data_IF_392200008190
#
_entry.id   IF_392200008190
#
_cell.length_a   1.000
_cell.length_b   1.000
_cell.length_c   1.000
_cell.angle_alpha   90.00
_cell.angle_beta   90.00
_cell.angle_gamma   90.00
#
_symmetry.space_group_name_H-M   'P 1'
#
loop_
_entity.id
_entity.type
_entity.pdbx_description
1 polymer ?
#
# COMPACT_ATOMS: atom_id res chain seq x y z
N UNK A 1 -5.13 -15.58 -23.67
CA UNK A 1 -4.10 -15.91 -22.62
C UNK A 1 -4.28 -15.38 -21.39
N UNK A 2 -4.98 -16.13 -20.45
CA UNK A 2 -5.16 -15.13 -19.20
C UNK A 2 -3.79 -15.07 -18.68
N UNK A 3 -3.64 -13.87 -18.44
CA UNK A 3 -2.44 -12.96 -17.75
C UNK A 3 -2.69 -13.29 -15.77
N UNK A 4 -1.51 -13.42 -15.48
CA UNK A 4 -1.47 -13.46 -13.84
C UNK A 4 -2.12 -12.38 -13.43
N UNK A 5 -3.14 -12.17 -12.76
CA UNK A 5 -3.43 -11.00 -11.92
C UNK A 5 -3.15 -10.49 -10.74
N UNK A 6 -2.19 -9.68 -10.99
CA UNK A 6 -1.05 -9.41 -9.85
C UNK A 6 -1.73 -8.11 -8.59
N UNK A 7 -1.39 -7.96 -7.69
CA UNK A 7 -1.88 -6.75 -6.81
C UNK A 7 -0.95 -6.64 -5.63
N UNK A 8 -0.51 -5.26 -5.71
CA UNK A 8 0.35 -5.19 -4.48
C UNK A 8 -0.50 -4.10 -3.24
N UNK A 9 -0.41 -4.72 -2.55
CA UNK A 9 -1.31 -3.86 -0.47
C UNK A 9 0.17 -2.97 -0.43
N UNK A 10 -0.41 -2.08 0.34
CA UNK A 10 0.94 -1.47 1.26
C UNK A 10 0.39 -1.94 2.42
N UNK A 11 0.80 -1.56 3.96
CA UNK A 11 0.59 -1.75 4.74
C UNK A 11 -0.41 -2.63 5.78
N UNK A 12 -0.11 -4.17 5.54
CA UNK A 12 -0.64 -5.28 5.89
C UNK A 12 -0.68 -5.80 6.74
N UNK A 13 -0.60 -4.93 8.04
CA UNK A 13 -0.74 -5.22 9.36
C UNK A 13 -1.27 -6.42 9.94
N UNK A 14 -1.29 -6.76 10.93
CA UNK A 14 -2.27 -8.42 11.33
C UNK A 14 -3.39 -7.74 11.99
N UNK A 15 -4.73 -8.09 11.77
CA UNK A 15 -5.68 -7.47 11.94
C UNK A 15 -5.96 -6.25 11.11
N UNK A 16 -5.10 -5.51 10.22
CA UNK A 16 -5.52 -4.25 9.39
C UNK A 16 -6.38 -4.33 8.04
N UNK A 17 -6.90 -3.25 7.74
CA UNK A 17 -7.82 -3.31 5.96
C UNK A 17 -6.73 -4.14 5.61
N UNK A 18 -5.33 -3.86 4.92
CA UNK A 18 -4.66 -4.01 4.55
C UNK A 18 -4.33 -5.72 3.90
N UNK A 19 -4.53 -6.25 5.30
CA UNK A 19 -4.37 -7.69 5.53
C UNK A 19 -6.02 -8.61 5.04
N UNK A 20 -7.08 -7.87 5.53
CA UNK A 20 -8.20 -8.33 4.89
C UNK A 20 -8.32 -8.09 3.22
N UNK A 21 -7.88 -7.20 2.83
CA UNK A 21 -7.95 -6.97 1.54
C UNK A 21 -6.71 -8.27 0.79
N UNK A 22 -5.97 -8.20 1.33
CA UNK A 22 -4.43 -8.96 1.36
C UNK A 22 -5.34 -10.58 0.72
N UNK A 23 -5.90 -11.47 2.31
CA UNK A 23 -6.80 -12.10 2.43
C UNK A 23 -8.04 -12.27 0.93
N UNK A 24 -8.76 -11.37 0.87
CA UNK A 24 -9.53 -11.47 -0.04
C UNK A 24 -9.87 -11.38 -1.86
N UNK A 25 -8.14 -10.52 -1.89
CA UNK A 25 -7.54 -10.70 -3.27
C UNK A 25 -7.08 -12.23 -3.49
N UNK A 26 -6.37 -12.68 -2.59
CA UNK A 26 -5.84 -14.13 -2.67
C UNK A 26 -6.93 -14.94 -3.19
N UNK A 27 -8.44 -14.83 -2.00
CA UNK A 27 -9.31 -16.00 -2.45
C UNK A 27 -9.73 -15.76 -3.69
N UNK A 28 -10.06 -14.56 -4.53
CA UNK A 28 -9.74 -14.58 -5.88
C UNK A 28 -9.20 -14.76 -6.82
N UNK A 29 -8.25 -15.64 -6.41
CA UNK A 29 -6.86 -15.40 -7.47
C UNK A 29 -5.88 -14.76 -8.28
N UNK A 30 -5.52 -14.02 -7.33
CA UNK A 30 -5.08 -12.62 -7.30
C UNK A 30 -3.29 -13.41 -7.12
N UNK A 31 -2.14 -13.06 -7.41
CA UNK A 31 -0.69 -13.16 -7.36
C UNK A 31 -0.46 -11.61 -6.43
N UNK A 32 -1.17 -12.06 -4.59
CA UNK A 32 -0.72 -10.55 -4.01
C UNK A 32 0.32 -10.43 -3.50
N UNK A 33 0.86 -9.46 -3.35
CA UNK A 33 2.39 -9.08 -3.17
C UNK A 33 1.37 -7.87 -1.85
N UNK A 34 2.04 -8.47 -0.67
CA UNK A 34 1.60 -7.50 0.74
C UNK A 34 2.76 -6.94 1.35
N UNK A 35 2.40 -5.87 1.95
CA UNK A 35 3.63 -4.73 2.12
C UNK A 35 3.70 -4.93 3.97
N UNK A 36 4.63 -5.09 4.26
CA UNK A 36 4.73 -4.67 6.11
C UNK A 36 6.35 -3.71 6.21
N UNK A 37 6.34 -3.45 7.30
CA UNK A 37 7.62 -2.31 8.08
C UNK A 37 8.47 -3.61 8.61
N UNK A 38 9.85 -3.92 8.51
CA UNK A 38 10.58 -4.69 8.69
C UNK A 38 10.64 -5.23 9.88
N UNK A 39 9.87 -4.49 11.42
CA UNK A 39 9.62 -5.24 12.75
C UNK A 39 9.20 -5.61 13.02
N UNK A 40 7.42 -6.11 11.61
CA UNK A 40 6.38 -6.67 11.69
C UNK A 40 5.76 -7.94 11.51
N UNK A 41 5.27 -8.63 12.42
CA UNK A 41 4.90 -10.40 12.05
C UNK A 41 4.57 -10.71 10.97
N UNK A 42 5.37 -11.32 9.55
CA UNK A 42 4.45 -11.89 8.62
C UNK A 42 3.66 -12.93 8.32
N UNK A 43 3.67 -13.80 9.95
CA UNK A 43 3.53 -15.03 9.74
C UNK A 43 2.09 -15.24 9.53
N UNK A 44 1.08 -14.01 9.87
CA UNK A 44 0.04 -14.08 9.51
C UNK A 44 -0.88 -14.14 8.42
N UNK A 45 0.03 -13.45 7.22
CA UNK A 45 -0.08 -13.48 5.61
C UNK A 45 0.49 -14.65 5.06
N UNK A 46 2.05 -15.07 5.82
CA UNK A 46 2.04 -16.22 5.60
C UNK A 46 1.26 -17.59 5.13
N UNK A 47 0.57 -17.69 6.45
CA UNK A 47 -0.30 -18.69 6.79
C UNK A 47 -1.26 -18.47 5.60
N UNK A 48 -1.47 -18.13 5.02
CA UNK A 48 -2.65 -17.27 3.97
C UNK A 48 -1.89 -17.70 2.23
N UNK A 49 -0.95 -17.90 2.73
CA UNK A 49 0.01 -18.53 0.99
C UNK A 49 0.08 -16.93 0.69
N UNK A 50 0.14 -16.05 1.12
CA UNK A 50 0.69 -14.61 0.67
C UNK A 50 2.21 -13.78 0.63
N UNK A 51 2.47 -13.57 -0.61
CA UNK A 51 3.81 -13.02 -0.77
C UNK A 51 4.08 -11.93 0.00
N UNK A 52 5.04 -11.82 1.12
CA UNK A 52 5.61 -10.63 1.91
C UNK A 52 6.45 -10.45 1.69
N UNK A 53 6.87 -8.92 1.44
CA UNK A 53 7.84 -7.94 1.17
C UNK A 53 7.64 -7.04 2.08
N UNK A 54 9.40 -6.34 2.90
CA UNK A 54 9.27 -5.60 3.92
C UNK A 54 9.58 -4.52 2.98
N UNK A 55 8.92 -3.18 3.03
CA UNK A 55 8.92 -2.08 2.24
C UNK A 55 8.05 -0.64 3.30
N UNK A 56 9.28 0.03 3.35
CA UNK A 56 8.69 1.75 4.58
C UNK A 56 8.59 1.96 3.17
N UNK A 57 7.17 2.81 2.84
CA UNK A 57 6.65 3.61 1.62
C UNK A 57 7.08 4.83 1.83
N UNK A 58 7.62 5.17 2.96
CA UNK A 58 8.57 6.70 2.60
C UNK A 58 10.35 5.86 2.35
N UNK A 59 10.66 4.98 2.10
CA UNK A 59 12.03 5.14 1.54
C UNK A 59 11.76 4.72 0.08
N UNK A 60 12.98 5.76 -0.31
CA UNK A 60 12.90 5.26 -1.86
C UNK A 60 13.64 4.19 -2.42
N UNK A 61 14.39 3.23 -1.62
CA UNK A 61 15.59 2.45 -1.61
C UNK A 61 14.38 1.40 -1.75
N UNK A 62 13.23 0.92 -0.58
CA UNK A 62 12.33 -0.11 -0.35
C UNK A 62 11.49 0.02 -1.90
N UNK A 63 10.87 0.97 -2.21
CA UNK A 63 9.83 1.50 -2.86
C UNK A 63 10.91 1.07 -4.69
N UNK A 64 12.07 1.13 -4.72
CA UNK A 64 12.95 0.96 -5.58
C UNK A 64 13.01 -0.76 -5.83
N UNK A 65 13.56 -1.36 -4.22
CA UNK A 65 13.66 -2.64 -4.35
C UNK A 65 12.19 -3.32 -4.57
N UNK A 66 10.98 -3.00 -4.07
CA UNK A 66 9.71 -3.26 -4.54
C UNK A 66 9.37 -3.40 -5.83
N UNK A 67 9.78 -2.56 -6.33
CA UNK A 67 9.06 -2.47 -8.09
C UNK A 67 10.11 -3.15 -8.94
N UNK A 68 11.22 -3.64 -8.47
CA UNK A 68 12.30 -4.59 -9.42
C UNK A 68 11.64 -6.24 -9.01
N UNK A 69 11.20 -6.39 -7.85
CA UNK A 69 10.27 -7.66 -6.82
C UNK A 69 8.94 -8.09 -8.47
N UNK A 70 8.41 -6.69 -7.91
CA UNK A 70 6.81 -7.14 -8.85
C UNK A 70 7.29 -7.32 -9.74
N UNK A 71 8.01 -6.54 -10.96
CA UNK A 71 8.04 -6.81 -12.12
C UNK A 71 8.57 -8.08 -12.41
N UNK A 72 9.31 -9.00 -11.88
CA UNK A 72 9.83 -10.07 -12.26
C UNK A 72 9.14 -11.04 -11.49
N UNK A 73 8.20 -10.60 -10.53
CA UNK A 73 6.85 -11.91 -10.65
C UNK A 73 5.74 -11.65 -11.23
N UNK A 74 5.54 -10.36 -11.39
CA UNK A 74 4.42 -10.30 -12.26
C UNK A 74 4.56 -10.19 -13.58
N UNK A 75 5.70 -10.13 -14.42
CA UNK A 75 5.71 -9.96 -15.76
C UNK A 75 5.75 -8.81 -16.39
N UNK A 76 6.06 -8.10 -15.55
CA UNK A 76 6.08 -6.79 -15.90
C UNK A 76 4.72 -6.15 -15.95
N UNK A 77 3.54 -6.54 -15.15
CA UNK A 77 2.21 -6.14 -15.62
C UNK A 77 1.69 -6.10 -14.19
N UNK A 78 1.24 -5.38 -13.56
CA UNK A 78 0.31 -4.67 -12.15
C UNK A 78 -1.05 -4.74 -12.81
N UNK A 79 -1.93 -5.45 -11.80
CA UNK A 79 -3.50 -5.15 -11.89
C UNK A 79 -3.74 -4.42 -11.35
N UNK A 80 -3.50 -4.46 -9.74
CA UNK A 80 -3.85 -3.74 -9.07
C UNK A 80 -2.74 -3.58 -7.87
N UNK A 81 -2.43 -1.90 -7.91
CA UNK A 81 -2.17 -1.02 -6.28
C UNK A 81 -3.12 -0.77 -5.59
N UNK A 82 -2.63 -1.33 -4.54
CA UNK A 82 -3.81 -0.48 -3.07
C UNK A 82 -2.74 0.44 -2.04
N UNK A 83 -2.71 1.08 -2.24
CA UNK A 83 -2.05 2.68 -1.35
C UNK A 83 -2.58 2.30 -0.16
N UNK A 84 -2.48 1.62 0.75
CA UNK A 84 -3.26 1.22 2.61
C UNK A 84 -2.55 1.11 3.74
N UNK A 85 -1.12 1.66 3.19
CA UNK A 85 -0.52 2.22 4.57
C UNK A 85 -0.69 3.17 5.28
N UNK A 86 -0.99 3.60 6.18
CA UNK A 86 -1.26 4.99 6.84
C UNK A 86 -1.11 5.13 8.55
N UNK A 87 -0.57 6.42 8.36
CA UNK A 87 -0.61 6.22 10.32
C UNK A 87 -1.80 8.04 10.65
N UNK A 88 -1.58 7.71 11.89
CA UNK A 88 -2.49 8.85 12.86
C UNK A 88 -2.02 9.56 13.84
N UNK A 89 -1.70 10.80 13.64
CA UNK A 89 -1.78 11.78 14.78
C UNK A 89 -1.95 13.21 14.76
N UNK A 90 -2.05 14.27 15.67
CA UNK A 90 -2.91 15.43 15.39
C UNK A 90 -2.35 16.70 15.64
N UNK A 91 -1.16 16.61 16.76
CA UNK A 91 -0.59 17.95 17.40
C UNK A 91 0.64 18.51 16.89
N UNK A 92 1.60 16.86 17.26
CA UNK A 92 3.31 16.64 17.21
C UNK A 92 3.77 17.21 16.11
N UNK A 93 4.16 18.50 15.33
CA UNK A 93 4.29 18.71 14.21
C UNK A 93 5.28 17.43 13.51
N UNK A 94 6.53 17.49 14.22
CA UNK A 94 7.49 16.50 13.86
C UNK A 94 6.56 14.86 13.39
N UNK A 95 5.51 14.40 13.88
CA UNK A 95 4.80 13.25 14.03
C UNK A 95 3.55 13.90 12.69
N UNK A 96 3.56 14.86 12.63
CA UNK A 96 2.46 15.11 11.36
C UNK A 96 3.41 15.04 10.15
N UNK A 97 4.56 15.53 9.95
CA UNK A 97 5.32 15.43 9.18
C UNK A 97 5.73 13.89 8.61
N UNK A 98 5.91 13.30 10.05
CA UNK A 98 5.97 11.97 9.33
C UNK A 98 4.75 11.10 9.04
N UNK A 99 3.63 11.77 8.91
CA UNK A 99 2.12 11.16 8.72
C UNK A 99 2.23 11.98 7.38
N UNK A 100 2.71 12.78 7.23
CA UNK A 100 2.06 13.26 5.22
C UNK A 100 3.32 12.67 4.64
N UNK A 101 4.83 12.15 5.24
CA UNK A 101 5.09 11.04 4.47
C UNK A 101 5.01 9.99 4.41
N UNK A 102 3.78 9.45 4.95
CA UNK A 102 3.28 8.09 4.86
C UNK A 102 2.41 8.21 3.97
N UNK A 103 1.16 9.17 4.66
CA UNK A 103 -0.23 9.09 3.87
C UNK A 103 -0.13 9.99 2.60
N UNK A 104 0.66 10.78 2.09
CA UNK A 104 0.42 11.56 1.22
C UNK A 104 1.68 11.50 0.57
N UNK A 105 2.88 11.32 1.05
CA UNK A 105 3.96 10.90 -0.82
C UNK A 105 4.06 9.89 -0.86
N UNK A 106 4.07 9.12 0.25
CA UNK A 106 3.93 7.47 0.02
C UNK A 106 3.07 6.99 -1.27
N UNK A 107 1.82 7.42 -1.05
CA UNK A 107 1.19 6.82 -2.34
C UNK A 107 1.95 7.48 -4.00
N UNK A 108 1.95 8.42 -3.53
CA UNK A 108 2.75 9.34 -4.85
C UNK A 108 3.94 8.57 -5.61
N UNK A 109 4.59 8.19 -4.36
CA UNK A 109 6.00 7.33 -4.20
C UNK A 109 5.72 5.80 -5.23
N UNK A 110 4.83 5.12 -4.81
CA UNK A 110 4.28 4.17 -5.12
C UNK A 110 4.13 4.02 -6.14
N UNK A 111 2.98 5.10 -7.00
CA UNK A 111 2.58 5.13 -7.76
C UNK A 111 3.33 5.69 -8.94
N UNK A 112 4.56 6.74 -8.92
CA UNK A 112 6.09 7.15 -9.20
C UNK A 112 6.59 5.57 -10.30
N UNK A 113 7.11 4.68 -9.39
CA UNK A 113 7.87 3.98 -9.52
C UNK A 113 7.04 2.74 -9.91
N UNK A 114 5.45 2.09 -9.41
CA UNK A 114 5.10 1.61 -10.51
C UNK A 114 4.07 1.49 -11.34
N UNK A 115 3.98 2.59 -12.08
CA UNK A 115 2.89 3.26 -12.54
C UNK A 115 3.33 2.09 -14.27
N UNK A 116 4.65 2.07 -14.65
CA UNK A 116 4.73 1.58 -15.92
C UNK A 116 4.46 0.12 -16.09
N UNK A 117 4.20 -0.55 -14.80
CA UNK A 117 3.48 -1.67 -14.60
C UNK A 117 2.06 -1.91 -14.69
N UNK A 118 1.74 -1.04 -13.88
CA UNK A 118 0.10 -0.49 -14.43
C UNK A 118 -0.36 -0.22 -15.45
N UNK A 119 0.13 0.75 -15.97
CA UNK A 119 -0.26 1.51 -17.61
C UNK A 119 -0.08 -0.26 -18.65
N UNK A 120 1.02 -0.75 -18.49
CA UNK A 120 1.10 -2.15 -19.38
C UNK A 120 -0.27 -3.21 -19.01
N UNK A 121 -0.17 -3.21 -18.22
CA UNK A 121 -1.49 -4.01 -17.51
C UNK A 121 -3.02 -3.11 -17.65
N UNK A 122 -3.14 -2.30 -17.88
CA UNK A 122 -4.08 -1.21 -17.99
C UNK A 122 -5.01 -1.53 -16.85
N UNK A 123 -3.77 -1.70 -15.61
CA UNK A 123 -4.09 -2.02 -13.90
C UNK A 123 -5.31 -0.91 -13.19
N UNK A 124 -5.41 -0.76 -12.33
CA UNK A 124 -6.62 0.03 -11.22
C UNK A 124 -5.05 0.75 -9.84
N UNK A 125 -5.17 2.27 -9.38
CA UNK A 125 -4.65 2.68 -8.26
C UNK A 125 -5.83 2.86 -7.51
N UNK A 126 -5.72 1.95 -6.35
CA UNK A 126 -6.79 2.56 -5.05
C UNK A 126 -6.32 3.20 -4.11
N UNK A 127 -6.76 4.36 -3.54
CA UNK A 127 -6.29 5.40 -2.56
C UNK A 127 -7.27 4.76 -1.46
N UNK A 128 -6.62 4.23 0.15
CA UNK A 128 -7.79 4.39 1.10
C UNK A 128 -7.64 5.75 1.60
N UNK A 129 -8.49 6.58 1.71
CA UNK A 129 -8.37 7.58 2.29
C UNK A 129 -9.34 7.48 3.61
N UNK A 130 -10.06 8.39 4.23
CA UNK A 130 -10.66 8.70 5.61
C UNK A 130 -11.57 9.78 5.59
N UNK A 131 -12.76 9.34 5.79
CA UNK A 131 -14.01 10.28 5.85
C UNK A 131 -13.55 11.77 6.44
N UNK A 132 -12.59 11.75 7.49
CA UNK A 132 -11.64 12.94 8.26
C UNK A 132 -11.17 13.59 6.84
N UNK A 133 -10.70 13.14 5.47
CA UNK A 133 -10.75 13.82 4.60
C UNK A 133 -11.31 14.91 4.20
N UNK A 134 -12.80 14.82 4.48
CA UNK A 134 -13.97 15.23 3.78
C UNK A 134 -14.68 16.17 4.70
N UNK A 135 -14.55 15.66 5.87
CA UNK A 135 -15.48 16.74 7.16
C UNK A 135 -14.36 16.50 8.39
N UNK A 136 -13.71 17.81 8.51
CA UNK A 136 -13.44 17.74 9.79
C UNK A 136 -13.97 17.51 11.05
N UNK A 137 -13.28 16.56 11.88
CA UNK A 137 -13.88 16.17 13.55
C UNK A 137 -12.66 16.69 14.25
N UNK A 138 -13.78 16.74 15.79
CA UNK A 138 -12.88 16.76 17.16
C UNK A 138 -11.85 15.71 17.16
N UNK A 139 -10.43 16.18 17.63
CA UNK A 139 -9.38 15.54 17.50
C UNK A 139 -8.57 14.97 16.31
N UNK A 140 -9.08 14.99 15.31
CA UNK A 140 -8.51 15.04 13.68
C UNK A 140 -8.26 15.94 13.20
N UNK A 141 -7.99 16.96 13.55
CA UNK A 141 -6.39 18.15 13.08
C UNK A 141 -6.17 18.37 11.81
N UNK A 142 -5.10 17.38 11.81
CA UNK A 142 -3.84 17.37 11.23
C UNK A 142 -3.98 16.14 10.34
N UNK A 143 -4.90 15.14 10.76
CA UNK A 143 -5.50 13.66 10.11
C UNK A 143 -5.99 14.17 8.36
N UNK A 144 -6.98 15.29 9.06
CA UNK A 144 -7.93 15.20 8.78
C UNK A 144 -8.10 15.66 6.71
N UNK A 145 -7.31 16.76 6.37
CA UNK A 145 -6.91 17.24 5.28
C UNK A 145 -6.07 16.18 4.42
N UNK A 146 -5.77 15.06 4.81
CA UNK A 146 -5.18 13.72 3.45
C UNK A 146 -6.02 12.72 2.79
N UNK A 147 -6.92 13.27 2.36
CA UNK A 147 -7.70 12.42 1.10
C UNK A 147 -6.98 12.82 0.05
N UNK A 148 -5.95 11.08 -0.55
CA UNK A 148 -5.78 11.64 -1.62
C UNK A 148 -6.53 11.00 -2.73
N UNK A 149 -7.64 11.27 -3.39
CA UNK A 149 -8.50 10.62 -4.58
C UNK A 149 -8.00 10.21 -5.37
#
# INVERSE_FOLDING_TARGET
>A
MNHIKGAVITGCGSGGIGHALSAELKRRGFHVISTLLSFEDPSHLEALDIEVVRCDVTSEEDVTALKRLVEKRLDGRLSILINNAGISTDTQVDEVEKMFRVNVFGPMRMVHHLHPLLVQAKGLVVNIGSVGGIVPYIYGGAFSPQLIL
#
